data_IF_949656788114
#
_entry.id   IF_949656788114
#
_cell.length_a   1.000
_cell.length_b   1.000
_cell.length_c   1.000
_cell.angle_alpha   90.00
_cell.angle_beta   90.00
_cell.angle_gamma   90.00
#
_symmetry.space_group_name_H-M   'P 1'
#
loop_
_entity.id
_entity.type
_entity.pdbx_description
1 polymer ?
#
# COMPACT_ATOMS: atom_id res chain seq x y z
N UNK A 1 -23.15 -7.87 7.25
CA UNK A 1 -23.27 -6.23 6.91
C UNK A 1 -21.83 -5.43 7.27
N UNK A 2 -20.70 -5.76 6.36
CA UNK A 2 -19.46 -4.72 7.20
C UNK A 2 -19.76 -3.34 7.09
N UNK A 3 -19.63 -2.46 8.70
CA UNK A 3 -19.77 -1.54 8.51
C UNK A 3 -18.36 -0.69 8.31
N UNK A 4 -18.63 0.30 6.66
CA UNK A 4 -17.49 0.78 5.96
C UNK A 4 -17.40 2.54 6.43
N UNK A 5 -15.79 2.75 6.87
CA UNK A 5 -15.60 4.37 6.95
C UNK A 5 -15.22 4.33 5.69
N UNK A 6 -16.47 5.09 4.83
CA UNK A 6 -16.09 5.57 3.86
C UNK A 6 -14.53 6.63 3.07
N UNK A 7 -13.66 7.01 4.04
CA UNK A 7 -12.46 7.30 4.22
C UNK A 7 -11.25 6.76 3.69
N UNK A 8 -11.04 5.51 4.31
CA UNK A 8 -10.32 4.25 4.30
C UNK A 8 -10.38 2.74 3.84
N UNK A 9 -12.26 2.64 4.11
CA UNK A 9 -12.17 1.30 3.66
C UNK A 9 -11.41 0.25 4.51
N UNK A 10 -11.21 0.13 5.86
CA UNK A 10 -10.83 -0.38 6.75
C UNK A 10 -11.95 -1.06 7.67
N UNK A 11 -11.72 -2.20 7.57
CA UNK A 11 -12.61 -3.07 7.81
C UNK A 11 -12.52 -3.45 9.37
N UNK A 12 -13.64 -2.83 10.35
CA UNK A 12 -13.46 -3.67 11.48
C UNK A 12 -12.53 -4.52 11.95
N UNK A 13 -11.86 -4.71 13.02
CA UNK A 13 -10.82 -6.17 13.53
C UNK A 13 -12.59 -6.45 14.28
N UNK A 14 -12.49 -7.96 13.91
CA UNK A 14 -13.84 -8.79 14.49
C UNK A 14 -12.92 -9.68 14.56
N UNK A 15 -11.56 -10.42 14.97
CA UNK A 15 -10.75 -11.11 15.43
C UNK A 15 -9.61 -10.66 15.90
N UNK A 16 -8.56 -10.89 17.02
CA UNK A 16 -7.53 -10.80 18.23
C UNK A 16 -6.51 -10.09 16.63
N UNK A 17 -5.82 -9.17 17.24
CA UNK A 17 -4.88 -9.22 16.23
C UNK A 17 -3.34 -9.22 16.91
N UNK A 18 -2.07 -10.09 17.07
CA UNK A 18 -1.17 -10.53 17.34
C UNK A 18 -0.56 -8.99 17.79
N UNK A 19 -0.12 -9.11 19.18
CA UNK A 19 0.80 -7.83 19.65
C UNK A 19 1.57 -7.52 19.11
N UNK A 20 2.81 -8.44 18.30
CA UNK A 20 3.99 -8.37 17.36
C UNK A 20 3.40 -7.76 16.27
N UNK A 21 2.55 -8.24 15.44
CA UNK A 21 1.85 -7.43 14.49
C UNK A 21 1.69 -6.05 14.61
N UNK A 22 0.63 -5.39 15.74
CA UNK A 22 0.22 -3.92 15.62
C UNK A 22 1.86 -3.33 16.02
N UNK A 23 2.71 -4.25 16.83
CA UNK A 23 3.85 -3.27 16.91
C UNK A 23 4.76 -3.00 16.24
N UNK A 24 4.38 -3.71 14.96
CA UNK A 24 5.23 -3.65 13.42
C UNK A 24 5.00 -2.71 13.04
N UNK A 25 3.79 -2.05 13.43
CA UNK A 25 3.49 -0.99 12.57
C UNK A 25 3.40 0.48 13.65
N UNK A 26 3.38 0.03 15.00
CA UNK A 26 3.18 1.33 15.58
C UNK A 26 3.89 0.64 17.00
N UNK A 27 5.17 0.90 17.17
CA UNK A 27 5.95 0.86 18.33
C UNK A 27 5.40 1.15 20.21
N UNK A 28 4.49 2.36 19.28
CA UNK A 28 4.28 2.30 21.12
C UNK A 28 3.24 2.05 21.43
N UNK A 29 2.52 0.77 20.78
CA UNK A 29 1.71 -0.31 21.62
C UNK A 29 2.92 -0.74 21.91
N UNK A 30 2.20 -1.38 23.37
CA UNK A 30 3.02 -2.30 24.33
C UNK A 30 2.28 -3.50 24.07
N UNK A 31 0.80 -3.45 24.08
CA UNK A 31 -0.21 -4.79 24.88
C UNK A 31 -1.18 -4.33 23.44
N UNK A 32 -2.02 -5.54 22.95
CA UNK A 32 -3.33 -5.32 22.08
C UNK A 32 -3.59 -6.68 22.54
N UNK A 33 -5.00 -6.91 22.82
CA UNK A 33 -5.64 -8.18 23.00
C UNK A 33 -7.10 -7.80 22.92
N UNK A 34 -7.98 -9.18 22.21
CA UNK A 34 -9.25 -8.94 22.46
C UNK A 34 -9.67 -10.09 23.34
N UNK A 35 -10.91 -9.98 24.42
CA UNK A 35 -11.53 -10.35 25.11
C UNK A 35 -12.40 -11.31 24.63
N UNK A 36 -13.22 -11.80 25.64
CA UNK A 36 -14.21 -13.02 25.23
C UNK A 36 -15.61 -12.40 25.16
N UNK A 37 -15.92 -10.88 25.45
CA UNK A 37 -16.31 -10.04 25.31
C UNK A 37 -16.51 -8.89 24.02
N UNK A 38 -15.24 -9.04 23.45
CA UNK A 38 -15.98 -8.45 22.38
C UNK A 38 -15.06 -6.86 22.23
N UNK A 39 -14.23 -6.78 23.31
CA UNK A 39 -13.50 -5.30 24.04
C UNK A 39 -11.96 -5.96 23.77
N UNK A 40 -11.21 -4.45 22.94
CA UNK A 40 -9.97 -4.89 22.96
C UNK A 40 -8.94 -3.94 24.23
N UNK A 41 -8.09 -4.52 25.02
CA UNK A 41 -7.38 -4.13 25.83
C UNK A 41 -6.11 -3.48 25.14
N UNK A 42 -5.94 -2.21 25.34
CA UNK A 42 -4.51 -1.82 24.60
C UNK A 42 -3.65 -0.96 25.36
N UNK A 43 -2.59 -1.30 25.29
CA UNK A 43 -1.31 -0.33 26.38
C UNK A 43 -0.29 -0.13 25.53
N UNK A 44 -0.13 1.28 26.06
CA UNK A 44 0.78 2.24 25.21
C UNK A 44 2.29 2.22 26.04
N UNK A 45 3.21 2.49 25.31
CA UNK A 45 4.21 2.24 26.38
C UNK A 45 4.60 3.21 26.93
N UNK A 46 4.88 2.93 28.32
CA UNK A 46 5.07 4.53 29.20
C UNK A 46 4.03 5.26 29.29
N UNK A 47 2.66 5.00 29.10
CA UNK A 47 1.38 5.73 29.64
C UNK A 47 1.50 4.73 31.11
N UNK A 48 0.75 5.15 31.75
CA UNK A 48 0.03 4.37 33.39
C UNK A 48 -1.28 4.29 32.71
N UNK A 49 -2.21 4.74 32.10
CA UNK A 49 -3.25 4.25 31.55
C UNK A 49 -3.09 3.02 31.08
N UNK A 50 -4.05 2.35 30.92
CA UNK A 50 -4.78 1.26 29.53
C UNK A 50 -6.36 1.88 29.46
N UNK A 51 -6.78 0.85 28.04
CA UNK A 51 -7.75 1.51 27.37
C UNK A 51 -8.47 0.48 26.78
N UNK A 52 -9.55 0.57 26.92
CA UNK A 52 -10.70 -0.83 26.78
C UNK A 52 -11.69 -0.09 26.25
N UNK A 53 -11.59 -0.47 24.95
CA UNK A 53 -12.36 0.05 23.32
C UNK A 53 -13.24 -1.11 22.86
N UNK A 54 -14.50 -1.20 23.15
CA UNK A 54 -15.14 -1.39 21.60
C UNK A 54 -14.44 -1.80 19.99
N UNK A 55 -14.26 -2.66 19.56
CA UNK A 55 -13.76 -2.71 17.50
C UNK A 55 -14.13 -1.62 16.84
N UNK A 56 -15.07 -0.72 17.11
CA UNK A 56 -15.74 0.49 16.36
C UNK A 56 -14.91 1.51 16.91
N UNK A 57 -14.32 1.71 18.21
CA UNK A 57 -13.63 2.67 19.37
C UNK A 57 -12.30 2.62 19.05
N UNK A 58 -11.55 0.87 18.70
CA UNK A 58 -10.42 1.07 18.01
C UNK A 58 -9.61 1.80 17.58
N UNK A 59 -10.10 1.72 16.32
CA UNK A 59 -9.87 3.15 15.39
C UNK A 59 -9.35 4.52 15.81
N UNK A 60 -10.30 5.32 16.70
CA UNK A 60 -9.69 5.91 17.52
C UNK A 60 -8.03 5.82 18.66
N UNK A 61 -8.01 5.10 18.81
CA UNK A 61 -6.56 5.05 19.76
C UNK A 61 -5.61 4.78 18.51
N UNK A 62 -5.56 3.94 17.43
CA UNK A 62 -4.40 3.64 16.44
C UNK A 62 -4.67 4.12 15.55
N UNK A 63 -3.61 4.44 14.26
CA UNK A 63 -3.10 5.54 12.97
C UNK A 63 -4.12 4.47 12.43
N UNK A 64 -4.92 4.85 11.33
CA UNK A 64 -5.10 4.31 10.08
C UNK A 64 -4.26 3.50 8.99
N UNK A 65 -2.83 4.07 9.35
CA UNK A 65 -1.74 2.72 8.76
C UNK A 65 -1.51 1.57 9.66
N UNK A 66 -1.45 1.98 11.34
CA UNK A 66 -1.45 0.81 11.92
C UNK A 66 -2.84 0.21 12.06
N UNK A 67 -4.12 0.44 11.98
CA UNK A 67 -4.86 -0.53 11.79
C UNK A 67 -5.33 -1.08 9.90
N UNK A 68 -4.62 -0.54 9.44
CA UNK A 68 -4.69 -1.03 7.78
C UNK A 68 -3.92 -2.09 7.68
N UNK A 69 -2.57 -1.59 8.45
CA UNK A 69 -1.03 -2.44 8.22
C UNK A 69 -1.50 -3.90 8.83
N UNK A 70 -1.70 -3.71 10.01
CA UNK A 70 -2.26 -5.07 11.01
C UNK A 70 -3.00 -5.75 10.07
N UNK A 71 -4.13 -5.03 9.79
CA UNK A 71 -5.12 -6.21 8.98
C UNK A 71 -4.56 -7.02 7.05
N UNK A 72 -3.44 -6.36 7.06
CA UNK A 72 -3.00 -7.01 5.86
C UNK A 72 -2.03 -7.61 5.84
N UNK A 73 -1.21 -7.30 7.48
CA UNK A 73 -0.55 -8.32 7.76
C UNK A 73 -1.01 -9.72 8.79
N UNK A 74 -2.40 -9.78 8.89
CA UNK A 74 -3.06 -10.59 9.15
C UNK A 74 -3.48 -11.78 8.14
N UNK A 75 -3.58 -10.86 6.84
CA UNK A 75 -4.05 -11.38 5.69
C UNK A 75 -2.90 -12.73 5.05
N UNK A 76 -1.68 -11.78 5.05
CA UNK A 76 -0.56 -12.53 4.85
C UNK A 76 -0.15 -13.32 5.64
N UNK A 77 0.29 -13.61 6.41
CA UNK A 77 -0.36 -14.61 7.68
C UNK A 77 -0.74 -15.81 7.34
N UNK A 78 -2.36 -15.68 7.39
CA UNK A 78 -3.22 -16.76 6.48
C UNK A 78 -2.56 -17.27 5.54
N UNK A 79 -2.50 -16.51 4.37
CA UNK A 79 -2.35 -16.94 3.03
C UNK A 79 -0.89 -17.54 2.98
N UNK A 80 0.16 -17.35 3.85
CA UNK A 80 1.57 -17.59 3.86
C UNK A 80 1.39 -18.67 4.83
N UNK A 81 0.54 -19.23 5.93
CA UNK A 81 0.10 -20.41 6.55
C UNK A 81 -0.10 -22.07 5.75
N UNK A 82 -0.97 -21.10 4.79
CA UNK A 82 -1.86 -22.53 4.01
C UNK A 82 -1.62 -22.20 2.02
N UNK A 83 -0.49 -21.43 1.63
CA UNK A 83 -0.18 -21.40 0.21
C UNK A 83 -1.29 -20.77 -0.27
N UNK A 84 -2.43 -20.10 -0.16
CA UNK A 84 -3.21 -19.47 -0.64
C UNK A 84 -2.44 -18.04 -1.83
N UNK A 85 -3.81 -17.43 -2.12
CA UNK A 85 -3.36 -16.38 -3.11
C UNK A 85 -4.18 -15.08 -2.16
N UNK A 86 -3.56 -13.72 -2.11
CA UNK A 86 -4.01 -12.81 -1.67
C UNK A 86 -3.52 -11.63 -2.46
N UNK A 87 -5.23 -10.72 -2.68
CA UNK A 87 -5.47 -9.77 -3.32
C UNK A 87 -5.38 -8.61 -3.08
N UNK A 88 -4.36 -7.57 -3.36
CA UNK A 88 -4.80 -6.37 -2.71
C UNK A 88 -4.41 -5.05 -3.51
N UNK A 89 -5.61 -4.16 -3.75
CA UNK A 89 -5.45 -2.92 -4.11
C UNK A 89 -4.72 -2.01 -3.58
N UNK A 90 -3.95 -1.08 -3.72
CA UNK A 90 -3.36 -0.16 -3.69
C UNK A 90 -2.79 -0.60 -2.16
N UNK A 91 -1.60 -1.50 -2.15
CA UNK A 91 -0.80 -2.41 -1.47
C UNK A 91 0.22 -1.17 -0.46
N UNK A 92 0.18 -0.07 -1.08
CA UNK A 92 1.14 1.14 -0.64
C UNK A 92 0.34 2.12 0.53
N UNK A 93 -1.07 1.75 -0.01
CA UNK A 93 -1.83 3.05 0.80
C UNK A 93 -1.84 3.01 2.20
N UNK A 94 -1.58 4.22 2.92
CA UNK A 94 -0.78 4.29 4.17
C UNK A 94 -0.44 3.29 4.99
N UNK A 95 0.97 2.62 4.14
CA UNK A 95 2.25 1.83 4.26
C UNK A 95 3.04 2.85 3.46
N UNK A 96 4.01 2.66 4.68
CA UNK A 96 5.83 3.03 3.76
C UNK A 96 6.19 2.05 3.45
N UNK A 97 7.26 2.33 2.51
CA UNK A 97 8.02 1.42 1.58
C UNK A 97 9.08 0.54 2.45
N UNK A 98 9.18 0.44 3.43
CA UNK A 98 10.10 -0.51 4.22
C UNK A 98 9.02 -1.80 4.99
N UNK A 99 7.84 -1.34 4.97
CA UNK A 99 6.91 -2.49 5.22
C UNK A 99 6.57 -2.81 4.01
N UNK A 100 6.40 -2.40 2.89
CA UNK A 100 5.96 -3.21 1.70
C UNK A 100 7.04 -3.81 0.96
N UNK A 101 8.19 -3.61 1.09
CA UNK A 101 9.04 -4.39 1.24
C UNK A 101 9.84 -5.56 1.95
N UNK A 102 9.07 -5.44 3.68
CA UNK A 102 9.12 -6.54 4.35
C UNK A 102 8.14 -7.86 4.04
N UNK A 103 6.61 -6.77 3.42
CA UNK A 103 5.79 -8.45 2.71
C UNK A 103 6.49 -8.87 1.88
N UNK A 104 7.02 -8.42 0.72
CA UNK A 104 7.30 -8.81 -0.30
C UNK A 104 8.68 -9.96 0.03
N UNK A 105 9.97 -9.31 0.63
CA UNK A 105 10.46 -10.61 1.68
C UNK A 105 9.89 -11.80 1.62
N UNK A 106 8.47 -11.39 3.11
CA UNK A 106 7.76 -12.92 3.38
C UNK A 106 7.48 -13.80 2.18
N UNK A 107 6.60 -13.23 0.94
CA UNK A 107 6.30 -13.74 0.12
C UNK A 107 7.61 -14.55 -0.84
N UNK A 108 9.02 -13.89 -1.17
CA UNK A 108 9.53 -14.36 -1.92
C UNK A 108 10.51 -14.79 -1.15
N UNK A 109 11.60 -15.46 0.84
CA UNK A 109 11.53 -16.48 1.24
C UNK A 109 11.38 -17.84 1.00
N UNK A 110 11.65 -18.90 1.02
CA UNK A 110 11.20 -20.04 1.21
C UNK A 110 10.80 -20.49 2.97
N UNK A 111 11.61 -19.46 3.67
CA UNK A 111 11.27 -19.88 5.25
C UNK A 111 10.26 -19.29 5.49
N UNK A 112 9.51 -18.20 5.15
CA UNK A 112 8.25 -17.92 5.31
C UNK A 112 7.42 -18.09 4.72
N UNK A 113 7.83 -18.50 3.41
CA UNK A 113 6.79 -18.93 2.35
C UNK A 113 6.77 -20.38 1.96
N UNK A 114 6.93 -21.60 2.56
CA UNK A 114 7.32 -22.90 2.74
C UNK A 114 6.09 -23.65 1.58
N UNK A 115 4.89 -23.18 1.50
CA UNK A 115 3.71 -23.35 1.02
C UNK A 115 3.27 -22.55 -0.23
N UNK A 116 4.08 -21.90 -0.83
CA UNK A 116 4.20 -21.24 -2.02
C UNK A 116 2.71 -20.16 -2.43
N UNK A 117 2.62 -19.55 -1.21
CA UNK A 117 1.53 -18.34 -1.63
C UNK A 117 2.09 -17.77 -2.28
N UNK A 118 1.04 -16.72 -2.81
CA UNK A 118 1.10 -15.55 -4.46
C UNK A 118 0.24 -14.29 -3.99
N UNK A 119 1.19 -13.42 -3.91
CA UNK A 119 0.61 -11.98 -3.64
C UNK A 119 0.17 -11.47 -5.15
N UNK A 120 -1.30 -10.89 -5.38
CA UNK A 120 -1.26 -10.29 -6.48
C UNK A 120 -1.35 -8.61 -5.97
N UNK A 121 -1.09 -7.78 -6.04
CA UNK A 121 -1.32 -6.44 -6.18
C UNK A 121 -1.10 -5.31 -7.03
N UNK A 122 -1.69 -3.99 -6.69
CA UNK A 122 -1.64 -2.95 -7.33
C UNK A 122 -0.91 -1.79 -6.51
N UNK A 123 -0.24 -1.05 -7.58
CA UNK A 123 0.34 0.17 -6.79
C UNK A 123 0.73 1.53 -7.64
N UNK A 124 0.47 2.57 -6.80
CA UNK A 124 1.07 3.69 -7.53
C UNK A 124 2.59 4.23 -6.98
N UNK A 125 3.51 3.66 -6.49
CA UNK A 125 4.55 3.30 -5.84
C UNK A 125 6.00 2.96 -7.24
N UNK A 126 6.47 3.73 -7.99
CA UNK A 126 7.60 3.40 -9.06
C UNK A 126 8.55 2.51 -8.52
N UNK A 127 8.95 3.40 -6.98
CA UNK A 127 10.15 2.83 -6.27
C UNK A 127 9.83 1.32 -6.01
N UNK A 128 9.34 0.87 -6.41
CA UNK A 128 8.62 -0.40 -5.81
C UNK A 128 9.75 -1.55 -7.37
N UNK A 129 9.07 -0.63 -8.55
CA UNK A 129 9.85 -1.31 -9.73
C UNK A 129 11.35 -1.57 -9.61
N UNK A 130 11.75 -0.82 -8.73
CA UNK A 130 13.62 -0.98 -8.50
C UNK A 130 13.90 -2.47 -7.37
N UNK A 131 12.25 -2.58 -6.98
CA UNK A 131 13.28 -3.31 -5.70
C UNK A 131 12.74 -5.11 -6.22
N UNK A 132 11.66 -5.08 -7.30
CA UNK A 132 11.18 -6.36 -7.39
C UNK A 132 12.04 -6.89 -8.78
N UNK A 133 12.97 -7.46 -8.42
CA UNK A 133 14.20 -8.48 -9.49
C UNK A 133 13.28 -8.73 -10.77
N UNK A 134 12.20 -9.40 -10.54
CA UNK A 134 11.31 -10.42 -11.61
C UNK A 134 10.80 -9.44 -12.25
N UNK A 135 11.08 -9.13 -14.00
CA UNK A 135 10.12 -8.38 -14.59
C UNK A 135 8.76 -8.95 -15.50
N UNK A 136 9.33 -10.34 -15.27
CA UNK A 136 7.90 -10.79 -15.74
C UNK A 136 6.75 -11.33 -15.10
N UNK A 137 6.58 -10.30 -13.72
CA UNK A 137 5.40 -10.33 -12.82
C UNK A 137 4.83 -8.93 -12.75
N UNK A 138 5.38 -7.90 -13.73
CA UNK A 138 5.20 -6.65 -13.28
C UNK A 138 4.21 -6.10 -14.59
N UNK A 139 3.29 -6.00 -14.38
CA UNK A 139 2.34 -5.44 -15.17
C UNK A 139 2.12 -3.78 -15.38
N UNK A 140 2.21 -3.25 -16.58
CA UNK A 140 1.65 -1.71 -16.18
C UNK A 140 -0.34 -1.85 -17.16
N UNK A 141 -0.66 -0.65 -16.55
CA UNK A 141 -2.36 -0.88 -16.62
C UNK A 141 -2.31 0.30 -17.43
N UNK A 142 -2.85 0.44 -18.66
CA UNK A 142 -3.16 1.75 -19.21
C UNK A 142 -4.18 1.73 -20.45
N UNK A 143 -5.24 3.08 -20.24
CA UNK A 143 -5.89 3.43 -21.34
C UNK A 143 -5.44 4.10 -22.28
N UNK A 144 -6.16 2.88 -23.72
CA UNK A 144 -5.79 3.86 -25.00
C UNK A 144 -6.99 4.57 -25.21
N UNK A 145 -6.45 4.94 -26.29
CA UNK A 145 -7.32 6.21 -27.10
C UNK A 145 -8.49 5.55 -27.70
N UNK A 146 -8.63 4.27 -28.23
CA UNK A 146 -9.91 3.85 -28.14
C UNK A 146 -10.69 3.38 -27.04
N UNK A 147 -10.45 3.94 -25.83
CA UNK A 147 -11.14 3.20 -25.06
C UNK A 147 -11.01 1.65 -24.09
N UNK A 148 -9.91 1.21 -24.70
CA UNK A 148 -9.47 0.08 -24.22
C UNK A 148 -8.51 -0.32 -23.12
N UNK A 149 -8.18 -0.84 -22.37
CA UNK A 149 -7.29 -1.11 -21.54
C UNK A 149 -6.20 -2.16 -22.07
N UNK A 150 -5.17 -1.54 -21.90
CA UNK A 150 -3.37 -2.19 -22.38
C UNK A 150 -3.02 -2.15 -21.12
N UNK A 151 -2.80 -3.92 -20.99
CA UNK A 151 -1.81 -4.79 -20.09
C UNK A 151 -0.58 -5.15 -20.52
N UNK A 152 0.40 -4.24 -20.55
CA UNK A 152 1.62 -4.37 -20.76
C UNK A 152 2.66 -4.80 -19.57
N UNK A 153 3.24 -6.30 -19.91
CA UNK A 153 4.40 -6.64 -19.36
C UNK A 153 5.88 -6.07 -19.28
N UNK A 154 6.51 -5.54 -17.91
CA UNK A 154 7.96 -4.71 -17.60
C UNK A 154 8.76 -5.84 -18.96
N UNK A 155 8.71 -6.74 -19.18
CA UNK A 155 9.63 -7.68 -19.71
C UNK A 155 9.66 -7.46 -21.14
N UNK A 156 8.44 -7.13 -21.58
CA UNK A 156 8.09 -6.83 -23.30
C UNK A 156 8.37 -5.73 -23.53
N UNK A 157 9.21 -4.69 -22.51
CA UNK A 157 9.48 -3.62 -23.19
C UNK A 157 10.53 -3.20 -23.23
N UNK A 158 11.96 -4.10 -23.00
CA UNK A 158 13.21 -4.29 -23.52
C UNK A 158 13.72 -2.64 -22.44
N UNK A 159 13.39 -2.63 -21.28
CA UNK A 159 14.07 -1.50 -20.32
C UNK A 159 15.18 -1.53 -20.17
N UNK A 160 16.21 -0.14 -20.16
CA UNK A 160 17.57 0.59 -20.21
C UNK A 160 17.85 -0.05 -19.23
N UNK A 161 19.31 -0.75 -18.60
CA UNK A 161 19.19 -1.26 -17.76
C UNK A 161 20.15 -0.15 -16.76
N UNK A 162 20.60 0.80 -17.49
CA UNK A 162 21.56 2.02 -16.94
C UNK A 162 20.71 2.77 -16.28
N UNK A 163 19.55 2.80 -16.36
CA UNK A 163 18.06 3.92 -15.42
C UNK A 163 17.54 2.83 -14.67
N UNK A 164 17.13 3.81 -13.44
CA UNK A 164 16.30 3.26 -12.84
C UNK A 164 14.82 2.98 -12.99
N UNK A 165 14.40 2.01 -13.13
CA UNK A 165 12.66 1.69 -13.61
C UNK A 165 11.99 2.47 -13.23
N UNK A 166 12.15 2.90 -11.65
CA UNK A 166 11.26 3.66 -11.40
C UNK A 166 11.30 5.28 -12.33
N UNK A 167 12.49 5.53 -12.52
CA UNK A 167 12.50 6.71 -13.39
C UNK A 167 12.20 7.04 -14.66
N UNK A 168 12.63 5.88 -15.04
CA UNK A 168 12.14 5.08 -16.62
C UNK A 168 10.27 5.62 -16.51
N UNK A 169 9.62 4.77 -15.70
CA UNK A 169 8.15 5.17 -15.21
C UNK A 169 8.36 6.26 -15.15
N UNK A 170 8.83 7.32 -14.52
CA UNK A 170 7.94 8.39 -14.16
C UNK A 170 8.61 9.51 -15.13
N UNK A 171 9.79 9.51 -16.24
CA UNK A 171 9.73 10.16 -17.47
C UNK A 171 8.63 9.62 -18.23
N UNK A 172 7.87 8.63 -18.30
CA UNK A 172 7.05 8.29 -18.88
C UNK A 172 7.54 7.48 -20.30
N UNK A 173 8.91 7.15 -20.09
CA UNK A 173 8.82 6.25 -21.32
C UNK A 173 8.31 4.69 -21.28
N UNK A 174 7.79 3.94 -20.68
CA UNK A 174 7.10 3.28 -20.64
C UNK A 174 5.83 3.36 -21.65
N UNK A 175 5.46 4.84 -21.72
CA UNK A 175 4.23 5.60 -22.33
C UNK A 175 3.24 5.54 -21.37
N UNK A 176 2.33 6.40 -21.20
CA UNK A 176 1.25 6.36 -20.82
C UNK A 176 1.30 6.29 -19.00
N UNK A 177 2.58 6.79 -18.45
CA UNK A 177 2.80 6.59 -17.18
C UNK A 177 3.02 7.59 -15.79
N UNK A 178 3.51 8.65 -16.59
CA UNK A 178 3.37 10.36 -16.40
C UNK A 178 3.12 11.00 -17.55
N UNK A 179 2.54 12.42 -17.02
CA UNK A 179 2.53 13.19 -17.56
C UNK A 179 3.59 13.97 -18.88
N UNK A 180 3.08 14.13 -19.95
CA UNK A 180 4.26 14.98 -20.81
C UNK A 180 5.20 15.83 -20.25
N UNK A 181 6.56 16.15 -20.42
CA UNK A 181 6.77 17.39 -20.15
C UNK A 181 6.33 18.88 -21.24
N UNK A 182 5.51 18.49 -22.03
CA UNK A 182 4.98 19.47 -23.15
C UNK A 182 3.72 19.74 -21.94
N UNK A 183 2.92 19.01 -21.60
CA UNK A 183 1.87 18.83 -20.78
C UNK A 183 1.47 19.92 -19.44
N UNK A 184 3.05 19.28 -18.49
CA UNK A 184 3.32 19.67 -17.42
C UNK A 184 3.49 21.42 -17.79
N UNK A 185 4.34 21.94 -19.17
CA UNK A 185 4.88 23.27 -19.39
C UNK A 185 3.82 24.23 -19.89
N UNK A 186 2.59 23.44 -20.72
CA UNK A 186 1.43 24.10 -20.88
C UNK A 186 0.76 24.47 -19.83
N UNK A 187 0.13 23.80 -18.64
CA UNK A 187 -0.27 23.97 -16.85
C UNK A 187 0.50 25.17 -16.21
N UNK A 188 2.31 25.12 -16.20
CA UNK A 188 2.48 25.71 -15.94
C UNK A 188 2.57 27.60 -16.44
N UNK A 189 2.77 27.36 -18.06
CA UNK A 189 2.29 28.47 -18.88
C UNK A 189 0.85 29.07 -18.35
N UNK A 190 -0.64 28.20 -18.52
CA UNK A 190 -1.85 28.54 -17.73
C UNK A 190 -1.90 29.14 -16.74
N UNK A 191 -1.14 29.02 -15.16
CA UNK A 191 -0.97 29.28 -13.95
C UNK A 191 -0.29 30.18 -13.88
N UNK A 192 0.62 30.89 -14.88
CA UNK A 192 1.34 31.61 -14.68
C UNK A 192 0.54 32.90 -15.89
N UNK A 193 -0.52 32.93 -16.54
CA UNK A 193 -0.66 33.64 -17.00
C UNK A 193 -2.05 33.85 -16.47
N UNK A 194 -2.46 33.35 -15.28
CA UNK A 194 -3.60 33.29 -14.83
C UNK A 194 -3.31 34.68 -13.66
N UNK A 195 -2.55 34.33 -12.92
CA UNK A 195 -1.57 35.09 -11.73
C UNK A 195 -1.26 36.33 -12.55
N UNK A 196 -0.89 36.47 -13.52
CA UNK A 196 -0.67 38.03 -13.98
C UNK A 196 -1.81 38.87 -14.43
N UNK A 197 -2.88 37.79 -14.55
CA UNK A 197 -4.18 38.68 -14.99
C UNK A 197 -5.16 39.19 -14.03
N UNK A 198 -4.84 38.89 -12.58
CA UNK A 198 -5.39 39.00 -11.38
C UNK A 198 -4.46 40.24 -10.77
N UNK A 199 -3.39 40.34 -10.88
CA UNK A 199 -2.56 41.75 -10.04
C UNK A 199 -2.83 42.77 -11.07
N UNK A 200 -3.71 42.96 -11.66
CA UNK A 200 -3.46 43.97 -12.69
C UNK A 200 -5.37 44.71 -12.18
N UNK A 201 -5.84 44.46 -10.70
CA UNK A 201 -6.50 45.08 -9.91
C UNK A 201 -6.48 46.04 -8.80
#
# INVERSE_FOLDING_TARGET
>A
MGYYDSSLNIPVPMSPIPTQVVRFFDNTVEHLDLDGENVFHVKFAGEERSYDVSPMDLPLLLSSGTMRGSQIMQMVISVLMHGDMLLVDELENSLNKRLIQTIFDLFTSQVTNPHGACLIFTTHYPELLDYLDRTDCIYFMRRMKNGKVDASKLSDLEPRYDIKRSEMFLSNQFGATAPKAAEIMMLRNYITHRLSADSGQ
#
